data_IF_192849194813
#
_entry.id   IF_192849194813
#
_cell.length_a   1.000
_cell.length_b   1.000
_cell.length_c   1.000
_cell.angle_alpha   90.00
_cell.angle_beta   90.00
_cell.angle_gamma   90.00
#
_symmetry.space_group_name_H-M   'P 1'
#
loop_
_entity.id
_entity.type
_entity.pdbx_description
1 polymer ?
#
# COMPACT_ATOMS: atom_id res chain seq x y z
N UNK A 1 -33.26 6.57 -12.45
CA UNK A 1 -32.34 6.96 -12.88
C UNK A 1 -31.49 7.42 -12.43
N UNK A 2 -30.60 8.10 -11.55
CA UNK A 2 -29.74 9.32 -11.34
C UNK A 2 -29.53 9.95 -12.82
N UNK A 3 -29.48 10.83 -13.42
CA UNK A 3 -28.91 11.68 -14.07
C UNK A 3 -27.33 11.97 -14.14
N UNK A 4 -26.57 11.28 -14.94
CA UNK A 4 -25.37 11.52 -14.65
C UNK A 4 -24.66 12.59 -15.84
N UNK A 5 -24.01 13.57 -14.86
CA UNK A 5 -23.40 14.96 -15.42
C UNK A 5 -22.37 14.71 -15.82
N UNK A 6 -21.86 15.21 -17.06
CA UNK A 6 -20.20 15.52 -17.68
C UNK A 6 -19.32 16.86 -16.96
N UNK A 7 -18.65 16.67 -15.63
CA UNK A 7 -17.67 17.65 -15.44
C UNK A 7 -16.29 17.41 -15.80
N UNK A 8 -15.99 18.42 -16.37
CA UNK A 8 -14.29 19.32 -16.69
C UNK A 8 -13.80 19.00 -15.26
N UNK A 9 -12.39 18.72 -15.19
CA UNK A 9 -11.07 19.07 -14.93
C UNK A 9 -10.79 20.55 -14.66
N UNK A 10 -11.11 21.84 -13.36
CA UNK A 10 -10.97 22.87 -13.85
C UNK A 10 -9.03 22.82 -13.49
N UNK A 11 -8.81 22.83 -14.80
CA UNK A 11 -7.37 22.87 -15.34
C UNK A 11 -6.51 24.40 -15.66
N UNK A 12 -5.40 24.48 -14.75
CA UNK A 12 -4.48 25.67 -15.05
C UNK A 12 -3.77 25.64 -16.68
N UNK A 13 -3.77 26.40 -17.11
CA UNK A 13 -3.33 26.15 -18.59
C UNK A 13 -1.75 26.68 -18.33
N UNK A 14 -1.11 27.59 -17.47
CA UNK A 14 0.06 28.19 -17.44
C UNK A 14 1.21 26.42 -16.97
N UNK A 15 0.13 25.85 -15.96
CA UNK A 15 0.60 24.66 -15.61
C UNK A 15 0.97 23.14 -16.21
N UNK A 16 -0.14 23.49 -17.46
CA UNK A 16 -0.16 22.11 -18.49
C UNK A 16 1.01 22.86 -19.75
N UNK A 17 1.72 23.93 -19.49
CA UNK A 17 2.30 24.77 -20.50
C UNK A 17 4.03 24.19 -19.83
N UNK A 18 4.08 24.47 -18.35
CA UNK A 18 5.28 24.35 -17.78
C UNK A 18 5.43 22.46 -17.92
N UNK A 19 4.26 21.44 -17.64
CA UNK A 19 4.48 20.44 -17.52
C UNK A 19 5.03 19.78 -19.34
N UNK A 20 4.48 20.48 -20.13
CA UNK A 20 4.61 20.24 -21.48
C UNK A 20 6.58 20.50 -22.03
N UNK A 21 6.61 21.98 -21.63
CA UNK A 21 8.26 22.16 -21.63
C UNK A 21 8.77 21.41 -20.40
N UNK A 22 8.80 21.02 -19.42
CA UNK A 22 9.77 21.26 -18.56
C UNK A 22 9.87 19.29 -18.24
N UNK A 23 8.47 18.83 -18.05
CA UNK A 23 8.71 17.44 -18.03
C UNK A 23 8.46 16.56 -19.53
N UNK A 24 9.11 17.19 -20.62
CA UNK A 24 8.59 16.62 -22.35
C UNK A 24 7.75 15.45 -22.41
N UNK A 25 6.72 16.09 -21.78
CA UNK A 25 5.47 14.87 -21.93
C UNK A 25 4.31 15.81 -23.18
N UNK A 26 3.74 15.33 -23.69
CA UNK A 26 2.95 14.89 -24.58
C UNK A 26 1.38 15.70 -24.21
N UNK A 27 0.95 16.58 -24.70
CA UNK A 27 -0.22 17.48 -24.49
C UNK A 27 -1.44 17.01 -23.53
N UNK A 28 -1.61 15.74 -24.47
CA UNK A 28 -2.73 15.06 -23.34
C UNK A 28 -2.16 14.13 -22.05
N UNK A 29 -1.19 13.77 -22.10
CA UNK A 29 -0.44 13.52 -20.70
C UNK A 29 -0.82 14.78 -19.61
N UNK A 30 0.10 15.68 -20.29
CA UNK A 30 0.37 17.21 -19.40
C UNK A 30 -1.14 17.92 -18.87
N UNK A 31 -2.57 17.76 -19.62
CA UNK A 31 -3.42 17.60 -18.48
C UNK A 31 -4.43 17.02 -17.97
N UNK A 32 -3.69 15.56 -17.96
CA UNK A 32 -4.10 14.54 -16.76
C UNK A 32 -2.85 14.86 -15.64
N UNK A 33 -2.22 15.18 -15.56
CA UNK A 33 -1.31 15.19 -14.64
C UNK A 33 -1.44 16.60 -13.99
N UNK A 34 -1.52 17.80 -14.48
CA UNK A 34 -1.98 19.28 -14.39
C UNK A 34 -3.37 18.52 -13.77
N UNK A 35 -4.26 18.00 -14.09
CA UNK A 35 -5.60 17.39 -13.17
C UNK A 35 -5.59 16.74 -12.06
N UNK A 36 -4.08 16.25 -11.53
CA UNK A 36 -3.64 15.66 -10.94
C UNK A 36 -2.80 16.37 -9.78
N UNK A 37 -2.90 17.59 -9.91
CA UNK A 37 -1.64 18.03 -9.26
C UNK A 37 -0.62 17.95 -9.07
N UNK A 38 -0.03 17.61 -10.36
CA UNK A 38 1.22 17.02 -10.79
C UNK A 38 2.30 17.99 -11.05
N UNK A 39 3.31 18.38 -10.26
CA UNK A 39 3.92 19.36 -10.82
C UNK A 39 5.39 18.90 -11.79
N UNK A 40 5.93 19.56 -12.62
CA UNK A 40 7.06 19.05 -13.33
C UNK A 40 8.05 18.21 -13.21
N UNK A 41 8.81 18.67 -12.07
CA UNK A 41 10.03 18.00 -11.35
C UNK A 41 9.54 16.27 -10.43
N UNK A 42 8.02 16.11 -10.58
CA UNK A 42 7.88 15.12 -9.70
C UNK A 42 6.76 13.68 -11.14
N UNK A 43 7.10 14.12 -12.50
CA UNK A 43 6.56 13.63 -13.32
C UNK A 43 6.99 12.42 -13.56
N UNK A 44 8.82 12.23 -13.92
CA UNK A 44 9.32 11.40 -13.38
C UNK A 44 9.15 10.39 -13.27
N UNK A 45 9.13 10.55 -11.52
CA UNK A 45 8.87 9.68 -10.84
C UNK A 45 7.78 8.88 -10.24
N UNK A 46 6.94 10.25 -11.30
CA UNK A 46 5.36 9.55 -11.34
C UNK A 46 4.91 8.80 -12.09
N UNK A 47 5.39 8.76 -13.25
CA UNK A 47 5.37 7.78 -14.33
C UNK A 47 6.24 6.63 -14.38
N UNK A 48 7.21 6.82 -13.55
CA UNK A 48 8.45 5.26 -13.57
C UNK A 48 8.62 5.41 -11.88
N UNK A 49 7.69 4.78 -11.26
CA UNK A 49 7.86 4.71 -10.00
C UNK A 49 8.91 3.28 -9.87
N UNK A 50 9.98 4.08 -8.57
CA UNK A 50 11.06 3.49 -8.46
C UNK A 50 10.79 2.57 -6.70
N UNK A 51 11.70 1.44 -6.36
CA UNK A 51 11.31 0.93 -4.88
C UNK A 51 12.35 2.17 -4.20
N UNK A 52 13.49 2.10 -4.73
CA UNK A 52 14.26 2.99 -4.62
C UNK A 52 13.97 4.15 -4.01
N UNK A 53 13.32 4.50 -4.50
CA UNK A 53 12.49 5.92 -4.08
C UNK A 53 11.02 5.90 -3.08
N UNK A 54 10.94 4.71 -2.12
CA UNK A 54 10.02 4.90 -1.25
C UNK A 54 10.32 5.48 -0.07
N UNK A 55 9.14 5.90 0.91
CA UNK A 55 9.69 6.48 1.42
C UNK A 55 9.86 5.54 2.96
N UNK A 56 10.88 6.63 3.44
CA UNK A 56 11.14 5.84 4.84
C UNK A 56 10.25 5.03 5.56
N UNK A 57 10.22 3.79 5.62
CA UNK A 57 8.86 2.81 6.67
C UNK A 57 8.98 2.77 8.09
N UNK A 58 9.84 3.92 8.80
CA UNK A 58 9.73 4.48 9.93
C UNK A 58 9.43 5.53 9.97
N UNK A 59 8.67 6.59 9.05
CA UNK A 59 8.19 7.50 9.09
C UNK A 59 6.42 7.22 9.31
N UNK A 60 5.78 5.76 9.33
CA UNK A 60 4.31 5.13 9.46
C UNK A 60 4.92 5.02 11.18
N UNK A 61 4.03 5.56 12.28
CA UNK A 61 3.81 5.42 13.18
C UNK A 61 4.05 3.56 14.11
N UNK A 62 5.28 3.41 15.08
CA UNK A 62 4.92 2.03 15.88
C UNK A 62 5.67 0.55 14.91
N UNK A 63 6.27 1.26 13.35
CA UNK A 63 6.61 0.11 12.31
C UNK A 63 7.80 -0.39 13.17
N UNK A 64 8.66 0.26 13.51
CA UNK A 64 10.18 0.01 14.40
C UNK A 64 10.11 -1.06 15.74
N UNK A 65 8.71 -0.45 16.20
CA UNK A 65 8.63 -1.34 17.51
C UNK A 65 8.19 -2.99 16.86
N UNK A 66 7.53 -2.65 15.83
CA UNK A 66 6.52 -3.55 15.27
C UNK A 66 7.94 -4.65 14.72
N UNK A 67 8.70 -4.31 13.82
CA UNK A 67 10.04 -5.16 13.27
C UNK A 67 10.90 -5.55 14.87
N UNK A 68 11.06 -4.72 15.66
CA UNK A 68 12.18 -5.08 16.38
C UNK A 68 11.59 -6.18 17.80
N UNK A 69 10.14 -6.29 17.64
CA UNK A 69 9.18 -7.38 17.99
C UNK A 69 9.33 -8.07 17.71
N UNK A 70 8.98 -8.36 15.97
CA UNK A 70 8.80 -9.52 15.62
C UNK A 70 10.21 -10.26 15.17
N UNK A 71 11.14 -9.35 15.32
CA UNK A 71 12.82 -10.22 15.22
C UNK A 71 13.09 -10.85 16.53
N UNK A 72 12.34 -10.34 17.75
CA UNK A 72 12.56 -11.10 19.03
C UNK A 72 12.04 -12.37 19.02
N UNK A 73 10.70 -12.40 18.32
CA UNK A 73 9.89 -13.66 18.24
C UNK A 73 10.76 -14.62 17.31
N UNK A 74 11.82 -14.29 16.28
CA UNK A 74 12.31 -15.18 14.94
C UNK A 74 13.49 -15.37 16.18
N UNK A 75 14.65 -14.68 17.07
CA UNK A 75 15.36 -15.44 17.93
C UNK A 75 15.29 -16.32 18.52
N UNK A 76 13.68 -16.32 19.17
CA UNK A 76 13.41 -16.68 20.48
C UNK A 76 12.53 -17.99 19.90
N UNK A 77 12.42 -18.43 18.87
CA UNK A 77 11.51 -19.39 18.14
C UNK A 77 10.07 -19.60 18.18
N UNK A 78 9.53 -18.24 18.97
CA UNK A 78 8.10 -17.74 19.19
C UNK A 78 7.00 -18.27 17.82
N UNK A 79 6.20 -18.92 17.88
CA UNK A 79 4.96 -19.18 17.37
C UNK A 79 4.25 -17.68 16.92
N UNK A 80 4.59 -17.09 15.20
CA UNK A 80 4.05 -15.90 14.83
C UNK A 80 2.80 -16.77 14.00
N UNK A 81 1.86 -15.89 14.76
CA UNK A 81 0.18 -16.16 13.96
C UNK A 81 0.00 -14.69 12.98
N UNK A 82 0.17 -15.07 11.67
CA UNK A 82 -0.26 -13.51 11.05
C UNK A 82 -1.93 -13.56 10.85
N UNK A 83 -2.58 -12.95 11.61
CA UNK A 83 -3.87 -12.60 11.52
C UNK A 83 -4.25 -11.91 10.08
N UNK A 84 -4.51 -12.43 8.96
CA UNK A 84 -4.60 -11.62 7.65
C UNK A 84 -6.32 -11.22 7.74
N UNK A 85 -6.63 -10.31 6.41
CA UNK A 85 -7.93 -9.97 5.62
C UNK A 85 -8.38 -10.87 4.52
N UNK A 86 -9.42 -11.53 4.12
CA UNK A 86 -9.92 -11.94 3.03
C UNK A 86 -9.94 -11.76 1.55
N UNK A 87 -9.64 -10.18 1.64
CA UNK A 87 -9.77 -9.57 0.14
C UNK A 87 -8.04 -9.71 -0.17
N UNK A 88 -8.22 -9.14 -1.62
CA UNK A 88 -7.01 -9.40 -2.48
C UNK A 88 -5.34 -8.85 -1.42
N UNK A 89 -5.27 -7.50 -1.06
CA UNK A 89 -4.50 -6.75 -0.16
C UNK A 89 -3.98 -7.62 1.14
N UNK A 90 -5.21 -7.97 1.72
CA UNK A 90 -5.19 -8.83 3.38
C UNK A 90 -4.19 -10.49 2.50
N UNK A 91 -4.69 -11.10 1.96
CA UNK A 91 -4.10 -12.27 1.77
C UNK A 91 -2.69 -11.86 0.86
N UNK A 92 -2.79 -11.37 0.01
CA UNK A 92 -1.41 -11.21 -0.57
C UNK A 92 -0.22 -10.43 0.29
N UNK A 93 -0.76 -9.75 1.24
CA UNK A 93 0.22 -9.57 1.98
C UNK A 93 0.80 -10.35 3.32
N UNK A 94 -0.65 -10.82 3.73
CA UNK A 94 -0.26 -12.44 4.47
C UNK A 94 1.24 -12.84 4.02
N UNK A 95 0.71 -13.68 2.85
CA UNK A 95 1.28 -14.69 2.05
C UNK A 95 3.02 -14.07 1.95
N UNK A 96 2.99 -13.00 2.03
CA UNK A 96 4.25 -12.19 1.70
C UNK A 96 5.09 -12.21 2.90
N UNK A 97 4.18 -11.80 4.18
CA UNK A 97 5.10 -11.91 5.14
C UNK A 97 5.25 -13.15 5.88
N UNK A 98 4.18 -13.96 5.46
CA UNK A 98 4.40 -15.75 6.09
C UNK A 98 5.96 -15.97 5.21
N UNK A 99 6.21 -15.64 4.06
CA UNK A 99 7.33 -16.13 2.97
C UNK A 99 8.27 -15.42 3.54
N UNK A 100 8.06 -14.09 4.14
CA UNK A 100 9.77 -13.64 4.49
C UNK A 100 9.87 -14.08 6.32
N UNK A 101 9.01 -14.42 6.67
CA UNK A 101 9.63 -14.64 8.05
C UNK A 101 10.11 -16.15 8.51
N UNK A 102 9.47 -17.09 7.32
CA UNK A 102 9.62 -18.58 7.38
C UNK A 102 11.50 -18.48 6.73
N UNK A 103 11.55 -17.39 5.79
CA UNK A 103 12.94 -17.63 4.96
C UNK A 103 13.79 -17.16 6.13
N UNK A 104 13.28 -16.34 7.07
CA UNK A 104 14.47 -16.19 8.40
C UNK A 104 14.43 -16.98 9.26
N UNK A 105 13.53 -18.26 9.05
CA UNK A 105 13.47 -19.48 10.24
C UNK A 105 12.51 -19.66 11.25
N UNK A 106 11.50 -18.47 11.26
CA UNK A 106 10.66 -17.82 12.17
C UNK A 106 9.21 -18.97 11.53
N UNK A 107 8.66 -19.88 12.62
CA UNK A 107 7.67 -20.43 12.88
C UNK A 107 6.73 -19.65 12.58
N UNK A 108 5.83 -19.66 11.63
CA UNK A 108 4.51 -19.05 11.30
C UNK A 108 3.19 -19.55 10.93
N UNK A 109 1.91 -19.43 11.04
CA UNK A 109 1.25 -19.91 10.95
C UNK A 109 0.49 -18.48 10.04
N UNK A 110 -0.64 -18.55 9.63
CA UNK A 110 -1.68 -17.95 8.77
C UNK A 110 -2.67 -18.18 8.96
N UNK A 111 -3.89 -17.70 9.43
CA UNK A 111 -5.11 -17.37 9.96
C UNK A 111 -5.88 -16.33 9.44
N UNK A 112 -7.11 -16.36 8.31
CA UNK A 112 -7.11 -15.65 7.19
C UNK A 112 -8.91 -15.96 7.68
N UNK A 113 -9.60 -14.77 8.21
CA UNK A 113 -11.20 -14.80 8.66
C UNK A 113 -12.11 -15.06 7.64
N UNK A 114 -13.29 -16.02 8.04
CA UNK A 114 -14.08 -15.51 6.98
C UNK A 114 -14.99 -14.81 7.18
N UNK A 115 -15.02 -13.73 6.10
CA UNK A 115 -16.21 -12.87 5.88
C UNK A 115 -17.42 -13.09 6.77
N UNK A 116 -17.83 -13.94 6.34
CA UNK A 116 -19.28 -13.66 6.86
C UNK A 116 -19.53 -14.69 8.11
N UNK A 117 -18.55 -15.52 8.61
CA UNK A 117 -18.84 -16.39 9.94
C UNK A 117 -17.88 -15.48 11.71
N UNK A 118 -16.58 -14.45 10.52
CA UNK A 118 -15.70 -13.83 12.01
C UNK A 118 -15.89 -12.45 11.48
N UNK A 119 -16.81 -12.47 10.46
CA UNK A 119 -17.02 -10.61 10.53
C UNK A 119 -15.41 -9.95 9.85
N UNK A 120 -15.36 -8.74 10.29
CA UNK A 120 -14.26 -8.02 9.71
C UNK A 120 -12.83 -7.68 11.01
N UNK A 121 -11.98 -8.16 10.26
CA UNK A 121 -10.46 -7.45 11.12
C UNK A 121 -10.50 -8.50 12.35
N UNK A 122 -9.70 -7.89 13.62
CA UNK A 122 -8.90 -8.85 15.01
C UNK A 122 -10.30 -8.65 15.84
N UNK A 123 -10.99 -9.33 16.01
CA UNK A 123 -11.76 -10.23 17.16
C UNK A 123 -11.31 -10.85 18.26
N UNK A 124 -12.09 -10.41 19.47
CA UNK A 124 -11.97 -11.60 20.45
C UNK A 124 -12.35 -13.40 19.83
N UNK A 125 -13.29 -12.94 19.53
CA UNK A 125 -14.08 -14.76 18.37
C UNK A 125 -12.67 -15.27 17.41
N UNK A 126 -12.26 -14.12 16.29
CA UNK A 126 -11.04 -14.50 15.89
C UNK A 126 -9.90 -15.14 16.38
N UNK A 127 -9.44 -14.29 17.31
CA UNK A 127 -7.96 -14.36 18.32
C UNK A 127 -8.48 -15.91 18.97
N UNK A 128 -9.47 -16.18 19.07
CA UNK A 128 -9.82 -17.82 20.05
C UNK A 128 -9.68 -18.75 18.83
N UNK A 129 -9.76 -18.25 17.70
CA UNK A 129 -9.74 -19.58 16.61
C UNK A 129 -8.69 -19.67 15.66
N UNK A 130 -7.78 -18.57 15.63
CA UNK A 130 -6.17 -18.55 15.31
C UNK A 130 -5.49 -19.40 15.99
#
# INVERSE_FOLDING_TARGET
MEERTWEFANIDIDHVLELIDEASVSRPVALVLAARDINAAKVHDFLNPDLANISDPYLLPGTRMAAERLWQAVDKEELIVIHGDYDTDGITASALLASILRKNGARVECYLPHRIDDGYGLTAESIARA
#
